data_IF_586369627459
#
_entry.id   IF_586369627459
#
_cell.length_a   1.000
_cell.length_b   1.000
_cell.length_c   1.000
_cell.angle_alpha   90.00
_cell.angle_beta   90.00
_cell.angle_gamma   90.00
#
_symmetry.space_group_name_H-M   'P 1'
#
loop_
_entity.id
_entity.type
_entity.pdbx_description
1 polymer ?
#
# COMPACT_ATOMS: atom_id res chain seq x y z
N UNK A 1 -5.96 7.90 24.63
CA UNK A 1 -6.30 7.40 23.60
C UNK A 1 -5.07 7.93 22.32
N UNK A 2 -4.56 7.24 21.65
CA UNK A 2 -3.39 7.08 20.68
C UNK A 2 -3.74 8.00 19.53
N UNK A 3 -2.46 8.81 19.09
CA UNK A 3 -2.65 10.12 18.12
C UNK A 3 -2.48 9.42 16.98
N UNK A 4 -3.53 9.90 16.13
CA UNK A 4 -3.71 9.58 14.50
C UNK A 4 -1.95 9.16 13.63
N UNK A 5 -1.38 9.69 14.09
CA UNK A 5 0.12 9.38 13.55
C UNK A 5 0.49 7.80 13.78
N UNK A 6 0.41 7.53 15.25
CA UNK A 6 1.31 6.42 15.80
C UNK A 6 0.90 5.18 14.94
N UNK A 7 -0.77 5.18 14.62
CA UNK A 7 -1.50 4.30 13.69
C UNK A 7 -1.46 4.07 12.28
N UNK A 8 -0.59 5.37 11.90
CA UNK A 8 -0.35 5.33 10.33
C UNK A 8 0.80 5.00 10.46
N UNK A 9 1.48 5.00 11.62
CA UNK A 9 3.44 4.43 11.37
C UNK A 9 2.91 2.36 11.82
N UNK A 10 2.22 2.10 12.49
CA UNK A 10 1.95 0.60 12.80
C UNK A 10 1.01 0.09 11.73
N UNK A 11 0.89 1.17 10.78
CA UNK A 11 -0.38 0.44 9.91
C UNK A 11 0.99 0.12 8.81
N UNK A 12 1.70 1.27 8.13
CA UNK A 12 3.09 0.92 7.70
C UNK A 12 4.07 -0.07 7.65
N UNK A 13 4.38 -0.36 8.76
CA UNK A 13 4.86 -1.60 9.60
C UNK A 13 4.36 -2.82 9.40
N UNK A 14 3.16 -2.86 9.66
CA UNK A 14 1.98 -4.55 9.72
C UNK A 14 2.45 -4.42 7.98
N UNK A 15 2.26 -3.48 7.18
CA UNK A 15 1.90 -3.73 5.89
C UNK A 15 3.44 -4.12 5.26
N UNK A 16 4.95 -3.47 6.01
CA UNK A 16 6.13 -3.75 5.48
C UNK A 16 6.47 -5.31 5.66
N UNK A 17 5.95 -5.58 7.03
CA UNK A 17 6.26 -6.84 7.35
C UNK A 17 5.73 -8.15 6.71
N UNK A 18 4.37 -7.74 6.23
CA UNK A 18 3.60 -8.69 5.82
C UNK A 18 4.20 -8.61 4.02
N UNK A 19 4.82 -7.57 3.73
CA UNK A 19 5.53 -7.79 2.57
C UNK A 19 6.85 -8.48 2.43
N UNK A 20 7.45 -7.95 3.48
CA UNK A 20 8.86 -9.03 4.15
C UNK A 20 8.30 -10.42 3.89
N UNK A 21 7.35 -11.09 4.67
CA UNK A 21 6.98 -12.46 4.67
C UNK A 21 6.73 -12.91 3.57
N UNK A 22 6.10 -12.22 2.39
CA UNK A 22 6.07 -12.95 1.33
C UNK A 22 7.01 -12.90 -0.33
N UNK A 23 7.78 -11.49 0.24
CA UNK A 23 9.03 -11.56 -0.06
C UNK A 23 10.01 -12.81 0.05
N UNK A 24 10.07 -13.07 1.59
CA UNK A 24 10.87 -14.46 1.97
C UNK A 24 10.11 -15.39 1.37
N UNK A 25 8.93 -16.29 1.31
CA UNK A 25 8.24 -17.22 0.78
C UNK A 25 8.56 -17.33 -0.42
N UNK A 26 8.39 -16.29 -1.46
CA UNK A 26 8.88 -16.47 -2.82
C UNK A 26 10.25 -16.91 -3.09
N UNK A 27 11.33 -15.85 -2.43
CA UNK A 27 12.48 -15.79 -2.92
C UNK A 27 13.47 -16.85 -2.25
N UNK A 28 13.26 -17.05 -0.79
CA UNK A 28 13.79 -18.20 -0.27
C UNK A 28 13.24 -19.21 -0.41
N UNK A 29 12.18 -19.67 -0.05
CA UNK A 29 11.36 -21.07 0.06
C UNK A 29 10.61 -21.39 -1.40
N UNK A 30 11.17 -20.25 -2.58
CA UNK A 30 10.71 -20.75 -3.85
C UNK A 30 9.50 -20.94 -4.32
N UNK A 31 8.48 -20.40 -3.22
CA UNK A 31 6.90 -20.76 -3.42
C UNK A 31 6.48 -20.00 -4.81
N UNK A 32 5.37 -20.35 -5.29
CA UNK A 32 4.69 -19.93 -6.65
C UNK A 32 4.33 -18.26 -5.81
N UNK A 33 4.65 -16.87 -6.97
CA UNK A 33 4.59 -16.22 -6.16
C UNK A 33 2.91 -15.69 -5.62
N UNK A 34 1.89 -16.41 -6.61
CA UNK A 34 0.62 -16.12 -6.50
C UNK A 34 -0.12 -16.36 -5.32
N UNK A 35 0.51 -18.20 -5.01
CA UNK A 35 0.21 -18.71 -3.96
C UNK A 35 0.58 -18.36 -2.70
N UNK A 36 1.72 -17.46 -2.55
CA UNK A 36 2.29 -17.14 -1.50
C UNK A 36 1.67 -15.75 -0.77
N UNK A 37 1.02 -14.76 -2.45
CA UNK A 37 0.33 -13.60 -1.61
C UNK A 37 -1.22 -13.95 -1.28
N UNK A 38 -2.01 -15.10 -2.01
CA UNK A 38 -2.78 -15.23 -1.70
C UNK A 38 -3.81 -15.89 -0.71
N UNK A 39 -2.59 -16.89 -0.33
CA UNK A 39 -2.45 -17.59 1.44
C UNK A 39 -1.66 -16.28 2.29
N UNK A 40 -1.46 -15.15 2.18
CA UNK A 40 -0.92 -14.40 2.77
C UNK A 40 -2.57 -13.58 3.02
N UNK A 41 -2.97 -13.23 2.01
CA UNK A 41 -4.23 -12.89 2.40
C UNK A 41 -5.10 -12.91 3.34
N UNK A 42 -5.15 -14.17 2.87
CA UNK A 42 -6.31 -15.02 3.93
C UNK A 42 -5.85 -14.84 5.91
N UNK A 43 -4.55 -15.31 5.29
CA UNK A 43 -3.77 -15.37 6.90
C UNK A 43 -4.44 -13.96 7.48
N UNK A 44 -3.70 -12.57 6.79
CA UNK A 44 -4.11 -11.27 7.10
C UNK A 44 -5.35 -11.30 7.35
N UNK A 45 -6.08 -11.40 6.45
CA UNK A 45 -7.98 -11.29 6.32
C UNK A 45 -8.51 -11.62 7.94
N UNK A 46 -7.93 -13.15 8.30
CA UNK A 46 -8.17 -13.95 9.43
C UNK A 46 -8.30 -13.16 10.87
N UNK A 47 -6.32 -12.50 10.70
CA UNK A 47 -5.97 -12.11 11.83
C UNK A 47 -6.69 -10.71 12.23
N UNK A 48 -7.04 -9.94 11.23
CA UNK A 48 -7.94 -8.64 10.99
C UNK A 48 -9.31 -9.16 12.27
N UNK A 49 -10.14 -10.33 11.32
CA UNK A 49 -11.43 -10.74 11.95
C UNK A 49 -11.05 -11.12 13.92
N UNK A 50 -9.91 -11.64 13.71
CA UNK A 50 -9.90 -12.39 15.46
C UNK A 50 -9.49 -10.87 15.85
N UNK A 51 -8.85 -10.05 15.54
CA UNK A 51 -8.27 -8.75 16.52
C UNK A 51 -9.35 -7.72 17.06
N UNK A 52 -10.38 -8.05 15.91
CA UNK A 52 -11.55 -7.28 15.62
C UNK A 52 -12.71 -7.55 16.08
N UNK A 53 -12.40 -8.76 16.60
CA UNK A 53 -14.04 -9.72 17.37
C UNK A 53 -14.79 -9.84 16.00
N UNK A 54 -14.23 -9.54 15.17
CA UNK A 54 -15.40 -9.59 13.53
C UNK A 54 -16.32 -8.09 13.55
N UNK A 55 -15.89 -7.22 14.67
CA UNK A 55 -16.83 -5.83 14.46
C UNK A 55 -16.13 -4.54 13.72
N UNK A 56 -16.39 -3.84 13.10
CA UNK A 56 -16.36 -2.31 12.94
C UNK A 56 -15.53 -1.75 13.49
N UNK A 57 -14.65 -1.07 13.64
CA UNK A 57 -13.57 0.17 14.39
C UNK A 57 -14.34 1.54 13.90
N UNK A 58 -14.79 2.07 14.23
CA UNK A 58 -14.99 3.71 13.91
C UNK A 58 -14.11 4.55 14.57
N UNK A 59 -13.69 5.21 13.59
CA UNK A 59 -12.56 6.69 14.44
C UNK A 59 -13.39 7.84 14.94
N UNK A 60 -14.96 7.74 14.78
CA UNK A 60 -15.59 9.22 15.51
C UNK A 60 -14.98 9.67 15.92
N UNK A 61 -14.20 9.38 16.75
CA UNK A 61 -13.24 10.48 18.66
C UNK A 61 -12.02 11.13 17.66
N UNK A 62 -11.19 10.50 16.73
CA UNK A 62 -10.34 10.92 15.97
C UNK A 62 -10.61 12.01 15.24
N UNK A 63 -10.67 13.98 15.59
CA UNK A 63 -10.43 14.16 15.00
C UNK A 63 -9.57 15.02 13.84
N UNK A 64 -9.96 15.31 12.60
CA UNK A 64 -8.84 15.49 11.56
C UNK A 64 -8.68 14.01 10.65
N UNK A 65 -9.00 13.02 10.80
CA UNK A 65 -8.55 11.57 10.38
C UNK A 65 -9.09 11.21 9.25
N UNK A 66 -10.60 11.78 8.97
CA UNK A 66 -11.07 11.66 7.65
C UNK A 66 -10.23 12.99 6.92
N UNK A 67 -9.82 14.16 7.71
CA UNK A 67 -8.95 14.84 6.38
C UNK A 67 -7.55 14.22 5.17
N UNK A 68 -7.13 13.44 6.42
CA UNK A 68 -6.30 12.45 5.36
C UNK A 68 -6.74 12.07 4.04
N UNK A 69 -7.80 11.77 3.74
CA UNK A 69 -8.61 10.88 2.61
C UNK A 69 -9.36 12.38 2.13
N UNK A 70 -10.11 12.87 2.49
CA UNK A 70 -11.11 14.00 2.31
C UNK A 70 -10.91 15.32 2.59
N UNK A 71 -9.81 15.76 2.86
CA UNK A 71 -9.58 17.23 2.88
C UNK A 71 -8.94 17.58 1.94
N UNK A 72 -9.22 18.56 1.59
CA UNK A 72 -9.15 19.62 0.24
C UNK A 72 -8.14 20.49 0.67
N UNK A 73 -6.58 20.48 0.64
CA UNK A 73 -5.53 21.58 0.99
C UNK A 73 -5.73 22.98 -0.10
N UNK A 74 -5.96 22.48 -1.13
CA UNK A 74 -6.34 23.59 -2.10
C UNK A 74 -7.82 24.20 -2.05
N UNK A 75 -8.91 24.09 -1.33
CA UNK A 75 -9.78 24.57 -1.34
C UNK A 75 -10.14 26.16 -1.27
N UNK A 76 -9.35 26.81 -0.74
CA UNK A 76 -9.29 27.75 -0.29
C UNK A 76 -8.85 28.74 -1.78
N UNK A 77 -8.02 28.09 -2.30
CA UNK A 77 -7.29 28.56 -3.98
C UNK A 77 -8.26 28.17 -5.16
N UNK A 78 -9.36 27.13 -4.90
CA UNK A 78 -10.05 26.71 -5.58
C UNK A 78 -11.26 28.24 -5.76
N UNK A 79 -11.78 28.04 -4.11
CA UNK A 79 -12.82 28.81 -3.86
C UNK A 79 -12.23 30.46 -4.77
N UNK A 80 -10.81 30.91 -4.54
CA UNK A 80 -10.80 32.35 -5.40
C UNK A 80 -10.52 32.47 -6.66
N UNK A 81 -10.52 31.10 -7.52
CA UNK A 81 -10.91 31.23 -8.76
C UNK A 81 -12.11 31.01 -9.21
N UNK A 82 -13.24 31.02 -8.22
CA UNK A 82 -14.42 30.75 -8.64
C UNK A 82 -15.33 29.20 -8.59
N UNK A 83 -14.30 28.22 -8.60
CA UNK A 83 -14.70 26.98 -8.47
C UNK A 83 -14.46 26.30 -7.72
N UNK A 84 -15.00 26.60 -6.28
CA UNK A 84 -15.20 25.51 -5.28
C UNK A 84 -16.00 24.55 -5.33
N UNK A 85 -16.80 24.36 -6.18
CA UNK A 85 -17.39 22.33 -6.01
C UNK A 85 -16.35 21.49 -6.74
N UNK A 86 -15.32 21.75 -7.36
CA UNK A 86 -14.25 21.20 -7.94
C UNK A 86 -12.80 20.60 -6.83
N UNK A 87 -13.61 20.83 -5.76
CA UNK A 87 -12.35 21.05 -4.42
C UNK A 87 -11.48 18.75 -4.71
N UNK A 88 -10.10 19.04 -5.15
CA UNK A 88 -9.63 18.24 -5.22
C UNK A 88 -9.09 17.62 -3.77
N UNK A 89 -9.80 16.39 -3.47
CA UNK A 89 -9.70 15.66 -2.04
C UNK A 89 -7.97 15.37 -1.96
N UNK A 90 -7.50 15.12 -1.31
CA UNK A 90 -5.92 15.18 -0.41
C UNK A 90 -5.49 13.34 -1.02
N UNK A 91 -6.70 12.90 -1.03
CA UNK A 91 -6.26 11.42 -1.45
C UNK A 91 -5.94 11.12 -2.85
N UNK A 92 -6.36 12.11 -3.64
CA UNK A 92 -6.29 12.18 -5.11
C UNK A 92 -4.88 12.58 -5.04
N UNK A 93 -4.72 13.73 -4.34
CA UNK A 93 -3.00 14.52 -4.34
C UNK A 93 -2.01 13.19 -4.48
N UNK A 94 -2.40 12.47 -2.94
CA UNK A 94 -1.20 11.64 -2.73
C UNK A 94 -1.01 10.27 -3.73
N UNK A 95 -2.30 9.65 -4.22
CA UNK A 95 -2.22 8.92 -5.06
C UNK A 95 -1.77 9.57 -6.68
N UNK A 96 -1.43 10.72 -7.12
CA UNK A 96 -1.17 11.70 -8.17
C UNK A 96 0.86 11.37 -7.80
N UNK A 97 1.07 12.10 -6.74
CA UNK A 97 2.23 11.94 -6.35
C UNK A 97 3.28 11.08 -6.00
N UNK A 98 2.52 9.78 -5.20
CA UNK A 98 2.85 8.54 -4.99
C UNK A 98 3.08 7.90 -6.39
N UNK A 99 1.57 8.09 -7.47
CA UNK A 99 2.18 7.48 -9.11
C UNK A 99 3.62 8.29 -9.19
N UNK A 100 4.04 9.40 -9.07
CA UNK A 100 4.97 10.25 -9.71
C UNK A 100 6.33 10.02 -9.59
N UNK A 101 6.30 9.39 -8.04
CA UNK A 101 7.51 9.18 -6.95
C UNK A 101 8.05 8.06 -7.68
N UNK A 102 7.61 6.82 -7.79
CA UNK A 102 7.39 5.48 -7.97
C UNK A 102 7.44 5.56 -9.47
N UNK A 103 7.09 6.43 -10.51
CA UNK A 103 7.51 6.60 -11.88
C UNK A 103 9.17 6.94 -12.11
N UNK A 104 9.52 8.03 -11.57
CA UNK A 104 10.40 8.40 -11.57
C UNK A 104 11.25 7.14 -10.44
N UNK A 105 11.17 7.00 -9.85
CA UNK A 105 12.00 6.04 -9.11
C UNK A 105 12.16 4.59 -10.02
N UNK A 106 11.24 3.88 -10.19
CA UNK A 106 11.40 2.75 -11.43
C UNK A 106 11.64 3.33 -13.15
N UNK A 107 11.51 4.39 -13.52
CA UNK A 107 12.60 5.25 -13.97
C UNK A 107 14.03 5.79 -14.16
N UNK A 108 14.34 6.01 -13.25
CA UNK A 108 15.46 6.67 -13.19
C UNK A 108 16.56 6.25 -12.01
N UNK A 109 16.41 5.30 -11.18
CA UNK A 109 17.31 4.76 -9.96
C UNK A 109 17.47 2.93 -10.19
N UNK A 110 18.72 2.60 -9.41
CA UNK A 110 19.17 1.71 -9.74
C UNK A 110 18.36 0.38 -9.35
N UNK A 111 16.92 0.49 -8.53
CA UNK A 111 16.06 -0.35 -8.18
C UNK A 111 15.17 -0.64 -9.22
N UNK A 112 14.72 0.29 -10.11
CA UNK A 112 13.36 -0.04 -11.34
C UNK A 112 14.60 -0.83 -12.50
N UNK A 113 15.80 0.30 -12.87
CA UNK A 113 16.58 -0.79 -13.82
C UNK A 113 16.76 -2.13 -13.50
N UNK A 114 16.75 -2.80 -12.16
CA UNK A 114 17.47 -4.30 -11.40
C UNK A 114 15.80 -4.80 -11.50
N UNK A 115 14.41 -4.03 -11.27
CA UNK A 115 13.25 -5.06 -11.76
C UNK A 115 12.73 -5.44 -13.08
N UNK A 116 13.33 -4.85 -13.93
CA UNK A 116 13.13 -4.63 -15.14
C UNK A 116 14.51 -5.67 -15.57
N UNK A 117 15.31 -6.15 -15.60
CA UNK A 117 16.40 -6.62 -15.92
C UNK A 117 15.57 -8.05 -15.15
N UNK A 118 15.10 -8.70 -13.65
CA UNK A 118 14.59 -9.32 -13.27
C UNK A 118 13.59 -9.92 -13.92
N UNK A 119 12.20 -8.69 -14.32
CA UNK A 119 11.19 -9.45 -14.98
C UNK A 119 11.89 -9.96 -16.48
N UNK A 120 12.40 -9.42 -17.10
CA UNK A 120 12.69 -9.68 -17.99
C UNK A 120 13.33 -11.49 -18.89
N UNK A 121 14.45 -11.38 -17.77
CA UNK A 121 15.23 -12.58 -17.58
C UNK A 121 15.86 -12.68 -16.34
N UNK A 122 15.15 -13.14 -15.42
CA UNK A 122 15.85 -14.05 -13.86
C UNK A 122 17.49 -14.53 -13.89
N UNK A 123 17.22 -15.45 -14.68
CA UNK A 123 18.55 -16.03 -14.36
C UNK A 123 19.73 -15.66 -15.62
N UNK A 124 19.55 -14.69 -16.39
CA UNK A 124 20.51 -14.28 -17.55
C UNK A 124 20.87 -12.98 -16.11
N UNK A 125 19.62 -12.02 -15.42
CA UNK A 125 20.38 -11.25 -14.73
C UNK A 125 21.39 -11.78 -13.18
N UNK A 126 20.94 -12.53 -12.67
CA UNK A 126 21.65 -13.87 -11.59
C UNK A 126 23.47 -13.95 -12.33
N UNK A 127 23.29 -14.43 -13.72
CA UNK A 127 24.41 -14.49 -14.31
C UNK A 127 25.42 -13.20 -14.10
N UNK A 128 24.67 -11.89 -14.04
CA UNK A 128 25.60 -10.74 -14.48
C UNK A 128 25.93 -9.93 -13.15
N UNK A 129 25.78 -10.88 -11.77
CA UNK A 129 26.45 -10.59 -10.59
C UNK A 129 25.42 -10.48 -9.71
N UNK A 130 24.32 -9.16 -10.33
CA UNK A 130 22.91 -9.10 -9.61
C UNK A 130 22.69 -9.55 -8.50
N UNK A 131 22.28 -9.60 -7.12
CA UNK A 131 21.61 -10.05 -6.10
C UNK A 131 20.27 -10.30 -6.16
N UNK A 132 19.63 -11.06 -6.94
CA UNK A 132 18.05 -11.23 -7.45
C UNK A 132 16.84 -11.00 -6.31
N UNK A 133 17.76 -12.48 -5.59
CA UNK A 133 16.51 -12.30 -4.28
C UNK A 133 16.54 -10.79 -3.22
N UNK A 134 17.63 -10.55 -3.04
CA UNK A 134 17.69 -9.04 -2.69
C UNK A 134 16.52 -8.02 -3.08
N UNK A 135 16.65 -8.05 -4.38
CA UNK A 135 15.46 -6.84 -5.32
C UNK A 135 14.45 -6.98 -5.13
N UNK A 136 13.74 -8.52 -5.40
CA UNK A 136 12.64 -9.26 -5.25
C UNK A 136 12.21 -9.06 -4.23
N UNK A 137 12.64 -9.35 -3.18
CA UNK A 137 12.21 -8.98 -1.70
C UNK A 137 12.47 -7.41 -1.46
N UNK A 138 13.07 -6.87 -1.52
CA UNK A 138 12.41 -5.19 -1.56
C UNK A 138 11.18 -4.36 -2.01
N UNK A 139 10.78 -5.53 -3.73
CA UNK A 139 10.39 -5.13 -4.11
C UNK A 139 8.71 -5.71 -3.37
N UNK A 140 8.70 -6.79 -2.79
CA UNK A 140 7.57 -7.47 -1.68
C UNK A 140 7.11 -6.21 -0.53
N UNK A 141 8.53 -6.11 -0.51
CA UNK A 141 8.34 -4.80 1.16
C UNK A 141 7.69 -3.40 0.55
N UNK A 142 7.84 -3.27 -0.65
CA UNK A 142 7.55 -2.22 -1.46
C UNK A 142 6.02 -1.88 -1.61
N UNK A 143 5.61 -3.29 -2.09
CA UNK A 143 4.50 -3.39 -2.26
C UNK A 143 3.59 -3.51 -1.30
N UNK A 144 3.84 -3.92 -0.47
CA UNK A 144 3.17 -4.23 0.93
C UNK A 144 3.06 -2.38 1.43
N UNK A 145 3.88 -2.09 2.10
CA UNK A 145 4.20 -0.66 2.34
C UNK A 145 2.76 -0.10 1.08
N UNK A 146 2.64 -0.05 0.29
CA UNK A 146 1.76 0.64 -1.21
C UNK A 146 0.36 0.05 -0.37
N UNK A 147 -0.03 -0.97 -0.19
CA UNK A 147 -1.24 -1.69 0.22
C UNK A 147 -1.56 -1.37 1.85
N UNK A 148 -0.40 -0.69 2.58
CA UNK A 148 -0.79 -0.17 3.37
C UNK A 148 -1.25 1.33 3.88
N UNK A 149 -0.43 2.26 2.84
CA UNK A 149 -1.37 3.52 2.42
C UNK A 149 -2.72 3.59 1.72
N UNK A 150 -2.73 2.42 0.60
CA UNK A 150 -4.09 2.35 0.64
C UNK A 150 -5.28 1.99 1.24
N UNK A 151 -4.41 1.01 2.36
CA UNK A 151 -5.84 0.55 3.63
C UNK A 151 -6.12 1.88 4.22
N UNK A 152 -5.11 2.71 4.57
CA UNK A 152 -4.90 3.62 5.98
C UNK A 152 -6.08 4.88 4.96
N UNK A 153 -6.06 5.39 3.56
CA UNK A 153 -6.39 6.30 2.80
C UNK A 153 -8.11 6.12 2.39
N UNK A 154 -8.31 4.41 2.78
CA UNK A 154 -9.61 3.70 2.87
C UNK A 154 -10.18 3.69 3.89
N UNK A 155 -9.78 3.41 4.71
CA UNK A 155 -10.17 3.42 6.34
C UNK A 155 -10.46 5.13 6.64
N UNK A 156 -9.68 5.79 6.61
CA UNK A 156 -9.56 7.36 6.63
C UNK A 156 -10.97 7.79 6.06
N UNK A 157 -11.40 7.18 4.56
CA UNK A 157 -12.23 7.78 3.82
C UNK A 157 -13.68 7.66 4.27
N UNK A 158 -13.90 6.11 4.57
CA UNK A 158 -14.91 5.57 5.66
C UNK A 158 -15.08 6.05 7.26
N UNK A 159 -13.94 6.77 7.67
CA UNK A 159 -13.97 6.86 8.93
C UNK A 159 -14.42 5.58 10.00
N UNK A 160 -13.81 4.76 9.14
CA UNK A 160 -14.24 3.03 9.68
C UNK A 160 -13.47 2.08 9.21
N UNK A 161 -12.83 1.30 10.30
CA UNK A 161 -12.06 0.04 9.43
C UNK A 161 -12.81 -1.07 9.92
N UNK A 162 -13.07 -2.19 8.64
CA UNK A 162 -13.51 -2.95 8.44
C UNK A 162 -12.88 -4.49 8.51
N UNK A 163 -12.91 -5.85 9.13
CA UNK A 163 -12.08 -6.60 9.21
C UNK A 163 -12.00 -6.98 7.23
N UNK A 164 -12.51 -7.03 6.97
CA UNK A 164 -13.24 -7.35 5.05
C UNK A 164 -12.96 -6.36 3.97
N UNK A 165 -12.64 -5.01 4.48
CA UNK A 165 -12.80 -3.75 3.75
C UNK A 165 -11.93 -4.15 2.13
N UNK A 166 -10.69 -4.85 2.38
CA UNK A 166 -9.48 -4.71 1.33
C UNK A 166 -10.30 -6.32 0.58
N UNK A 167 -10.95 -7.12 0.59
CA UNK A 167 -11.48 -8.29 0.03
C UNK A 167 -12.14 -7.70 -1.42
N UNK A 168 -11.46 -8.34 -2.22
CA UNK A 168 -12.09 -7.95 -4.27
C UNK A 168 -11.57 -7.47 -4.59
N UNK A 169 -10.79 -6.64 -3.83
CA UNK A 169 -9.92 -5.38 -4.84
C UNK A 169 -8.54 -6.09 -5.65
N UNK A 170 -8.23 -7.42 -5.08
CA UNK A 170 -7.53 -8.25 -6.02
C UNK A 170 -7.82 -8.41 -7.30
N UNK A 171 -9.02 -8.44 -7.33
CA UNK A 171 -9.63 -8.63 -8.61
C UNK A 171 -9.97 -7.36 -9.79
N UNK A 172 -10.29 -6.60 -8.75
CA UNK A 172 -9.89 -5.11 -9.88
C UNK A 172 -9.10 -4.86 -10.31
N UNK A 173 -7.62 -5.59 -9.80
CA UNK A 173 -6.45 -4.75 -9.91
C UNK A 173 -6.18 -5.75 -11.06
N UNK A 174 -6.59 -6.76 -11.24
CA UNK A 174 -6.33 -7.99 -12.46
C UNK A 174 -6.72 -7.52 -13.57
N UNK A 175 -8.01 -7.39 -13.60
CA UNK A 175 -8.90 -6.88 -14.60
C UNK A 175 -8.56 -5.79 -15.39
#
# INVERSE_FOLDING_TARGET
>A
GMPAWMGIICGILTGAAVGLINGIMVTKMKITPFIATLGMQMVTAGLAIVITDGTPIYFTQIQGYQNIALGSPFAGWFADLGIADYAINTGVIIMFLLAILFGIMLAKTAFGRYLYAIGNNRESTRLSGIKVDKWELLAYIVAGCMAAVAGILMTSRMNTAYPSIGSGYEMNAVA
#
